data_IF_136205525223
#
_entry.id   IF_136205525223
#
_cell.length_a   1.000
_cell.length_b   1.000
_cell.length_c   1.000
_cell.angle_alpha   90.00
_cell.angle_beta   90.00
_cell.angle_gamma   90.00
#
_symmetry.space_group_name_H-M   'P 1'
#
loop_
_entity.id
_entity.type
_entity.pdbx_description
1 polymer ?
#
# COMPACT_ATOMS: atom_id res chain seq x y z
N UNK A 1 -18.70 6.51 0.27
CA UNK A 1 -18.24 7.95 -0.84
C UNK A 1 -17.88 7.69 -2.57
N UNK A 2 -18.18 7.75 -3.03
CA UNK A 2 -18.25 8.01 -4.41
C UNK A 2 -16.65 8.46 -5.00
N UNK A 3 -16.07 8.99 -3.75
CA UNK A 3 -14.48 9.72 -4.72
C UNK A 3 -13.38 8.67 -5.37
N UNK A 4 -13.42 8.43 -6.29
CA UNK A 4 -11.97 7.38 -6.66
C UNK A 4 -10.63 8.10 -6.91
N UNK A 5 -10.61 9.27 -6.47
CA UNK A 5 -9.06 9.40 -6.93
C UNK A 5 -8.45 10.37 -5.12
N UNK A 6 -7.55 9.80 -5.17
CA UNK A 6 -6.97 10.81 -3.65
C UNK A 6 -6.16 10.76 -3.88
N UNK A 7 -5.76 12.26 -3.40
CA UNK A 7 -4.40 12.52 -3.47
C UNK A 7 -3.76 13.01 -2.18
N UNK A 8 -2.74 12.52 -1.63
CA UNK A 8 -2.46 12.22 -0.06
C UNK A 8 -0.95 12.79 0.10
N UNK A 9 -0.97 13.93 1.12
CA UNK A 9 -0.23 14.21 1.89
C UNK A 9 1.12 13.50 2.43
N UNK A 10 2.33 13.87 3.04
CA UNK A 10 3.27 12.86 3.42
C UNK A 10 2.62 12.08 4.83
N UNK A 11 2.13 13.10 5.24
CA UNK A 11 1.80 12.80 6.67
C UNK A 11 -0.30 12.47 7.09
N UNK A 12 -0.48 12.26 5.54
CA UNK A 12 -2.25 11.55 5.61
C UNK A 12 -2.41 11.09 6.59
N UNK A 13 -3.61 11.23 7.99
CA UNK A 13 -4.39 10.34 8.77
C UNK A 13 -5.66 10.14 8.14
N UNK A 14 -6.46 9.18 7.30
CA UNK A 14 -7.60 9.73 7.07
C UNK A 14 -8.40 8.32 8.41
N UNK A 15 -9.76 9.01 8.55
CA UNK A 15 -10.68 8.40 9.54
C UNK A 15 -11.09 6.93 8.06
N UNK A 16 -12.01 6.17 8.64
CA UNK A 16 -12.54 5.10 7.86
C UNK A 16 -13.90 5.89 6.75
N UNK A 17 -14.32 6.80 7.21
CA UNK A 17 -15.52 7.46 6.74
C UNK A 17 -14.96 8.13 5.51
N UNK A 18 -13.98 8.20 5.59
CA UNK A 18 -13.18 9.40 4.16
C UNK A 18 -11.62 8.69 3.72
N UNK A 19 -11.32 7.19 3.95
CA UNK A 19 -10.56 6.95 3.62
C UNK A 19 -11.07 5.97 1.97
N UNK A 20 -10.55 5.43 1.13
CA UNK A 20 -10.54 5.31 -0.12
C UNK A 20 -11.23 3.26 0.43
N UNK A 21 -12.51 4.05 -0.57
CA UNK A 21 -13.43 2.65 -0.64
C UNK A 21 -13.10 1.59 -1.25
N UNK A 22 -11.65 0.67 -0.82
CA UNK A 22 -11.43 -0.59 -1.31
C UNK A 22 -12.09 -1.55 -1.35
N UNK A 23 -13.10 -1.90 -0.24
CA UNK A 23 -13.69 -3.32 -0.50
C UNK A 23 -14.14 -3.53 -1.52
N UNK A 24 -13.62 -4.66 -1.87
CA UNK A 24 -14.31 -5.52 -3.17
C UNK A 24 -14.06 -4.99 -4.66
N UNK A 25 -12.88 -4.03 -4.41
CA UNK A 25 -12.51 -3.01 -5.73
C UNK A 25 -10.99 -3.20 -6.23
N UNK A 26 -10.85 -3.24 -7.35
CA UNK A 26 -9.06 -3.17 -7.66
C UNK A 26 -8.57 -1.73 -7.37
N UNK A 27 -7.75 -1.22 -7.30
CA UNK A 27 -7.07 0.09 -7.45
C UNK A 27 -5.77 0.26 -7.52
N UNK A 28 -5.38 1.24 -7.83
CA UNK A 28 -3.91 1.34 -8.18
C UNK A 28 -3.38 2.42 -6.87
N UNK A 29 -2.48 2.05 -6.41
CA UNK A 29 -1.72 2.73 -5.79
C UNK A 29 0.01 4.13 -6.15
N UNK A 30 0.37 5.07 -6.39
CA UNK A 30 1.42 5.58 -6.75
C UNK A 30 2.09 6.44 -5.55
N UNK A 31 3.26 6.10 -5.29
CA UNK A 31 3.76 6.58 -4.04
C UNK A 31 4.82 7.34 -4.70
N UNK A 32 5.53 8.85 -4.44
CA UNK A 32 6.37 9.43 -5.03
C UNK A 32 7.03 10.15 -4.03
N UNK A 33 8.54 9.63 -3.83
CA UNK A 33 9.38 9.20 -2.71
C UNK A 33 10.16 10.75 -3.25
N UNK A 34 10.82 11.50 -2.02
CA UNK A 34 11.96 12.31 -1.94
C UNK A 34 12.97 11.74 -1.39
N UNK A 35 13.68 11.01 -1.00
CA UNK A 35 14.29 9.78 -0.53
C UNK A 35 13.62 8.49 -0.31
N UNK A 36 14.77 7.70 -0.41
CA UNK A 36 14.22 5.86 -0.38
C UNK A 36 14.84 5.84 1.01
N UNK A 37 13.80 4.66 1.41
CA UNK A 37 13.86 4.29 2.82
C UNK A 37 13.35 3.10 2.93
N UNK A 38 13.14 2.37 4.13
CA UNK A 38 12.47 1.34 4.85
C UNK A 38 11.35 1.60 5.48
N UNK A 39 10.23 0.75 5.61
CA UNK A 39 8.87 1.14 5.84
C UNK A 39 7.44 0.94 5.56
N UNK A 40 6.91 1.54 6.12
CA UNK A 40 5.08 1.77 5.13
C UNK A 40 5.23 2.86 4.99
N UNK A 41 4.89 2.75 3.61
CA UNK A 41 4.33 3.88 2.44
C UNK A 41 3.35 4.35 2.66
N UNK A 42 2.45 3.10 2.87
CA UNK A 42 0.69 3.76 3.47
C UNK A 42 0.20 2.32 4.09
N UNK A 43 -0.66 2.71 4.57
CA UNK A 43 -1.36 1.21 4.76
C UNK A 43 -2.86 1.43 5.51
N UNK A 44 -3.92 0.96 5.26
CA UNK A 44 -5.43 1.06 5.47
C UNK A 44 -6.08 -0.12 5.84
N UNK A 45 -6.63 0.06 7.21
CA UNK A 45 -6.98 -1.15 8.03
C UNK A 45 -6.35 -2.16 9.30
N UNK A 46 -6.83 -2.92 9.52
CA UNK A 46 -5.63 -3.59 10.88
C UNK A 46 -5.57 -4.87 11.07
N UNK A 47 -6.29 -5.19 12.01
CA UNK A 47 -5.72 -6.46 11.83
C UNK A 47 -6.72 -7.44 11.65
N UNK A 48 -7.77 -7.27 11.08
CA UNK A 48 -8.88 -8.32 10.59
C UNK A 48 -8.80 -8.48 8.79
N UNK A 49 -8.80 -6.96 8.36
CA UNK A 49 -8.87 -6.63 6.96
C UNK A 49 -8.16 -5.12 6.72
N UNK A 50 -7.44 -5.11 5.82
CA UNK A 50 -6.86 -4.30 5.21
C UNK A 50 -5.36 -4.36 3.96
N UNK A 51 -5.12 -3.23 3.74
CA UNK A 51 -4.13 -3.63 2.72
C UNK A 51 -2.74 -2.36 2.61
N UNK A 52 -1.72 -2.71 2.37
CA UNK A 52 -0.71 -1.75 3.05
C UNK A 52 0.66 -1.85 1.83
N UNK A 53 1.63 -1.10 1.48
CA UNK A 53 2.72 -0.87 0.85
C UNK A 53 3.74 -0.25 1.87
N UNK A 54 5.20 -1.42 1.44
CA UNK A 54 6.17 -1.14 2.40
C UNK A 54 7.58 -1.82 1.05
N UNK A 55 8.31 -0.80 1.68
CA UNK A 55 9.63 -1.28 1.38
C UNK A 55 10.76 -1.48 2.31
N UNK A 56 11.23 -2.87 2.38
CA UNK A 56 12.52 -3.15 2.99
C UNK A 56 13.43 -3.57 2.26
N UNK A 57 14.85 -3.23 2.52
CA UNK A 57 16.07 -3.46 1.88
C UNK A 57 15.59 -3.53 0.74
N UNK A 58 15.00 -2.34 -0.16
CA UNK A 58 14.90 -1.82 -1.48
C UNK A 58 14.25 -2.83 -2.31
N UNK A 59 13.31 -3.77 -1.46
CA UNK A 59 11.84 -5.01 -2.13
C UNK A 59 11.07 -4.04 -2.00
N UNK A 60 9.84 -3.62 -3.23
CA UNK A 60 8.54 -3.11 -2.55
C UNK A 60 7.98 -4.39 -2.62
N UNK A 61 6.43 -4.14 -1.53
CA UNK A 61 6.27 -5.79 -0.82
C UNK A 61 4.72 -4.69 -1.31
N UNK A 62 3.52 -5.42 -1.83
CA UNK A 62 2.06 -4.97 -1.70
C UNK A 62 1.53 -6.15 -0.47
N UNK A 63 0.51 -6.11 0.72
CA UNK A 63 0.22 -7.07 1.00
C UNK A 63 -1.07 -6.58 1.95
N UNK A 64 -2.10 -7.71 1.89
CA UNK A 64 -2.97 -7.45 2.13
C UNK A 64 -3.63 -8.44 3.42
N UNK A 65 -4.73 -7.87 4.33
CA UNK A 65 -5.14 -9.19 5.19
C UNK A 65 -6.19 -9.26 5.31
N UNK A 66 -6.68 -10.90 5.42
CA UNK A 66 -7.88 -10.98 4.85
C UNK A 66 -8.20 -11.68 6.02
N UNK A 67 -9.66 -11.96 6.72
CA UNK A 67 -10.10 -12.41 7.69
C UNK A 67 -8.88 -12.51 8.81
N UNK A 68 -7.72 -11.80 9.01
CA UNK A 68 -6.40 -12.05 9.81
C UNK A 68 -5.51 -12.45 9.29
N UNK A 69 -5.64 -12.99 7.87
CA UNK A 69 -4.32 -13.93 7.53
C UNK A 69 -3.64 -12.45 6.65
N UNK A 70 -2.18 -12.72 6.33
CA UNK A 70 -1.26 -11.61 5.65
C UNK A 70 -1.43 -11.88 4.10
N UNK A 71 -1.50 -12.48 3.17
CA UNK A 71 -0.98 -12.37 1.56
C UNK A 71 -0.05 -11.34 1.15
N UNK A 72 1.26 -11.40 0.70
CA UNK A 72 1.51 -10.33 0.22
C UNK A 72 2.58 -10.74 -1.34
N UNK A 73 2.65 -9.82 -2.10
CA UNK A 73 3.46 -10.05 -3.38
C UNK A 73 4.74 -9.12 -3.40
N UNK A 74 5.62 -9.79 -3.23
CA UNK A 74 7.38 -9.01 -3.19
C UNK A 74 7.98 -8.90 -4.95
N UNK A 75 8.23 -7.84 -4.83
CA UNK A 75 9.12 -7.51 -5.96
C UNK A 75 10.00 -8.68 -6.30
N UNK A 76 10.37 -8.90 -7.58
CA UNK A 76 11.45 -9.80 -7.74
C UNK A 76 12.72 -9.13 -8.01
N UNK A 77 12.35 -7.50 -7.90
CA UNK A 77 13.70 -6.99 -8.90
C UNK A 77 13.75 -5.65 -7.75
N UNK A 78 14.91 -5.54 -7.10
CA UNK A 78 14.81 -4.26 -6.40
C UNK A 78 15.25 -3.01 -6.81
N UNK A 79 14.46 -1.91 -6.07
CA UNK A 79 14.71 -0.62 -6.74
C UNK A 79 15.87 0.00 -7.00
N UNK A 80 16.22 0.47 -8.20
CA UNK A 80 17.27 1.40 -8.30
C UNK A 80 17.81 2.69 -7.37
N UNK A 81 18.74 3.04 -7.27
CA UNK A 81 18.79 4.11 -6.33
C UNK A 81 18.58 5.24 -6.68
N UNK A 82 17.92 5.22 -7.74
CA UNK A 82 17.26 6.84 -8.35
C UNK A 82 15.91 6.75 -8.31
N UNK A 83 15.27 5.41 -8.30
CA UNK A 83 13.96 5.47 -8.36
C UNK A 83 13.12 5.86 -7.29
N UNK A 84 12.58 6.85 -7.88
CA UNK A 84 11.52 7.86 -6.38
C UNK A 84 9.90 7.71 -6.93
N UNK A 85 9.93 6.95 -7.58
CA UNK A 85 8.05 6.51 -7.98
C UNK A 85 7.60 5.29 -7.91
N UNK A 86 6.72 4.49 -7.26
CA UNK A 86 6.89 3.88 -7.29
C UNK A 86 5.08 2.91 -7.09
N UNK A 87 4.93 2.15 -7.64
CA UNK A 87 3.55 2.18 -8.16
C UNK A 87 3.10 0.37 -7.91
N UNK A 88 1.79 0.22 -7.14
CA UNK A 88 1.12 -1.17 -6.89
C UNK A 88 -0.44 -0.92 -7.20
N UNK A 89 -0.73 -1.86 -8.57
CA UNK A 89 -1.97 -2.06 -9.29
C UNK A 89 -2.52 -3.56 -8.97
N UNK A 90 -3.98 -3.56 -7.82
CA UNK A 90 -4.04 -4.95 -7.76
C UNK A 90 -5.56 -5.08 -8.63
N UNK A 91 -6.07 -6.14 -9.73
CA UNK A 91 -6.57 -6.08 -10.37
C UNK A 91 -8.05 -7.20 -9.97
N UNK A 92 -8.65 -6.95 -10.48
CA UNK A 92 -9.98 -7.55 -9.87
C UNK A 92 -10.00 -9.14 -9.61
N UNK A 93 -8.97 -9.88 -10.16
CA UNK A 93 -8.09 -11.54 -10.35
C UNK A 93 -7.72 -11.87 -9.53
N UNK A 94 -6.91 -10.87 -8.23
CA UNK A 94 -6.21 -11.21 -7.12
C UNK A 94 -4.28 -11.04 -7.80
N UNK A 95 -4.68 -10.33 -9.44
CA UNK A 95 -3.18 -10.18 -9.74
C UNK A 95 -2.52 -8.63 -8.76
N UNK A 96 -1.42 -8.86 -8.43
CA UNK A 96 -0.71 -7.35 -8.25
C UNK A 96 0.38 -7.43 -9.25
N UNK A 97 0.54 -6.10 -9.70
CA UNK A 97 1.75 -6.05 -10.55
C UNK A 97 2.46 -4.55 -9.94
N UNK A 98 3.78 -4.88 -9.71
CA UNK A 98 4.65 -3.59 -8.93
C UNK A 98 5.58 -3.02 -9.96
N UNK A 99 5.75 -1.56 -9.68
CA UNK A 99 6.19 -1.17 -11.06
C UNK A 99 7.35 -0.03 -10.04
N UNK A 100 8.36 0.29 -10.80
CA UNK A 100 9.05 1.73 -10.39
C UNK A 100 9.49 2.50 -11.62
N UNK A 101 8.75 3.62 -12.20
CA UNK A 101 8.13 4.34 -12.75
C UNK A 101 7.45 3.80 -14.11
N UNK A 102 8.52 3.26 -15.40
CA UNK A 102 7.37 2.52 -16.26
C UNK A 102 8.58 0.83 -16.09
N UNK A 103 9.10 0.42 -15.14
CA UNK A 103 9.99 -0.62 -15.09
C UNK A 103 9.49 -1.33 -14.09
N UNK A 104 8.84 -2.73 -14.53
CA UNK A 104 8.30 -3.94 -13.88
C UNK A 104 9.41 -4.04 -12.91
N UNK A 105 8.96 -4.19 -11.60
CA UNK A 105 9.80 -4.80 -10.43
C UNK A 105 9.19 -6.36 -9.95
N UNK A 106 8.26 -6.53 -10.71
CA UNK A 106 7.63 -7.85 -10.43
C UNK A 106 6.09 -7.85 -10.10
N UNK A 107 5.53 -9.00 -10.14
CA UNK A 107 4.18 -9.43 -9.63
C UNK A 107 4.04 -10.58 -9.54
N UNK A 108 2.48 -11.11 -8.76
CA UNK A 108 2.47 -12.34 -8.13
C UNK A 108 0.81 -12.00 -7.98
N UNK A 109 0.31 -13.01 -6.72
CA UNK A 109 -0.97 -13.19 -6.57
C UNK A 109 -2.09 -13.10 -5.89
N UNK A 110 -2.74 -12.38 -4.98
CA UNK A 110 -3.42 -13.33 -3.96
C UNK A 110 -4.61 -13.61 -4.24
N UNK A 111 -5.10 -13.71 -2.83
CA UNK A 111 -6.40 -15.07 -3.19
C UNK A 111 -7.86 -14.31 -3.13
N UNK A 112 -8.04 -12.76 -3.30
CA UNK A 112 -8.90 -11.92 -3.13
C UNK A 112 -8.85 -10.80 -3.14
N UNK A 113 -9.71 -9.78 -3.33
CA UNK A 113 -9.46 -8.33 -2.99
C UNK A 113 -10.02 -8.23 -1.54
N UNK A 114 -9.60 -6.79 -1.22
CA UNK A 114 -9.95 -6.71 0.21
C UNK A 114 -11.68 -6.74 0.43
N UNK A 115 -11.80 -7.57 1.20
CA UNK A 115 -13.27 -8.30 1.31
C UNK A 115 -14.04 -7.27 1.93
N UNK A 116 -13.82 -6.40 3.08
CA UNK A 116 -14.71 -5.67 3.77
C UNK A 116 -14.06 -4.62 3.91
N UNK A 117 -14.82 -3.20 3.95
CA UNK A 117 -14.06 -1.69 4.25
C UNK A 117 -13.55 -1.88 6.04
N UNK A 118 -12.08 -1.93 5.80
CA UNK A 118 -11.28 -1.72 7.02
C UNK A 118 -11.85 -1.31 7.70
N UNK A 119 -12.05 -1.13 9.08
CA UNK A 119 -12.56 -0.73 10.09
C UNK A 119 -11.98 0.86 11.18
N UNK A 120 -9.96 0.44 10.62
CA UNK A 120 -9.66 1.42 11.08
C UNK A 120 -9.05 1.96 9.73
N UNK A 121 -8.78 3.64 9.60
CA UNK A 121 -8.62 4.15 8.90
C UNK A 121 -7.63 4.21 7.47
N UNK A 122 -6.91 5.16 7.12
CA UNK A 122 -5.08 5.20 6.10
C UNK A 122 -4.28 5.94 6.85
N UNK A 123 -3.26 5.93 6.85
CA UNK A 123 -2.04 6.48 6.82
C UNK A 123 -1.00 6.05 6.17
N UNK A 124 -0.42 7.54 5.59
CA UNK A 124 0.45 7.61 5.17
C UNK A 124 2.07 7.41 6.16
N UNK A 125 3.16 6.56 5.55
CA UNK A 125 4.30 6.42 6.04
C UNK A 125 4.29 5.73 7.46
N UNK A 126 3.02 4.97 7.86
CA UNK A 126 3.47 4.49 9.08
C UNK A 126 2.12 3.02 9.17
N UNK A 127 1.78 2.99 10.20
CA UNK A 127 0.49 1.75 10.59
C UNK A 127 0.40 2.14 11.75
N UNK A 128 -0.19 3.18 12.80
CA UNK A 128 -0.34 3.00 13.94
C UNK A 128 -1.48 2.15 14.49
N UNK A 129 -2.59 2.46 13.97
CA UNK A 129 -4.10 2.03 14.80
C UNK A 129 -3.90 0.31 14.73
N UNK A 130 -3.28 -0.24 13.93
CA UNK A 130 -2.98 -1.63 13.88
C UNK A 130 -2.69 -2.48 12.78
N UNK A 131 -1.54 -3.20 13.06
CA UNK A 131 -0.64 -3.97 11.36
C UNK A 131 -1.40 -4.31 10.59
N UNK A 132 -1.50 -4.42 9.33
CA UNK A 132 -2.13 -4.48 8.41
C UNK A 132 -1.36 -5.99 8.08
N UNK A 133 0.58 -6.12 8.06
CA UNK A 133 1.28 -6.83 7.81
C UNK A 133 2.03 -7.62 9.04
N UNK A 134 3.06 -8.35 8.85
CA UNK A 134 3.59 -8.87 9.78
C UNK A 134 5.03 -8.51 10.09
N UNK A 135 4.76 -7.15 10.65
CA UNK A 135 6.31 -6.00 11.18
C UNK A 135 5.67 -5.81 12.45
N UNK A 136 6.70 -4.99 12.55
CA UNK A 136 6.33 -4.06 14.34
C UNK A 136 5.28 -3.20 14.46
N UNK A 137 4.76 -2.61 15.56
CA UNK A 137 3.74 -1.59 15.15
C UNK A 137 4.86 -0.51 14.69
N UNK A 138 4.17 0.46 13.67
CA UNK A 138 4.66 1.44 13.37
C UNK A 138 5.81 1.23 12.25
N UNK A 139 6.45 0.32 12.07
CA UNK A 139 7.16 0.16 11.15
C UNK A 139 7.16 1.57 9.89
N UNK A 140 7.40 2.82 10.67
CA UNK A 140 7.77 4.19 10.10
C UNK A 140 8.60 4.19 9.10
N UNK A 141 7.85 4.50 7.84
CA UNK A 141 8.89 4.73 6.86
C UNK A 141 9.97 5.91 6.93
N UNK A 142 11.64 5.27 7.14
CA UNK A 142 12.38 6.44 7.11
C UNK A 142 13.20 7.03 6.29
N UNK A 143 12.67 6.92 4.88
CA UNK A 143 13.18 7.58 3.76
C UNK A 143 12.10 8.92 4.11
N UNK A 144 11.51 9.51 2.51
CA UNK A 144 10.91 10.84 2.68
C UNK A 144 9.57 10.55 1.28
N UNK A 145 8.79 10.38 1.89
CA UNK A 145 7.30 10.22 1.00
C UNK A 145 6.78 12.11 0.68
N UNK A 146 6.87 12.42 -0.89
CA UNK A 146 6.11 13.49 -0.88
C UNK A 146 4.93 13.48 -1.49
N UNK A 147 4.54 12.44 -2.01
CA UNK A 147 2.84 12.27 -2.26
C UNK A 147 2.07 11.12 -2.22
N UNK A 148 1.19 10.56 -1.92
CA UNK A 148 0.80 9.25 -2.25
C UNK A 148 -0.77 9.12 -2.82
N UNK A 149 -0.62 8.87 -4.55
CA UNK A 149 -2.16 8.76 -5.27
C UNK A 149 -2.70 7.70 -5.46
N UNK A 150 -4.44 7.16 -4.95
CA UNK A 150 -4.92 6.24 -4.90
C UNK A 150 -5.89 6.51 -5.61
N UNK A 151 -6.12 5.50 -6.72
CA UNK A 151 -6.96 5.46 -7.78
C UNK A 151 -7.88 4.58 -7.99
N UNK A 152 -9.07 4.52 -7.55
CA UNK A 152 -9.95 3.59 -7.44
C UNK A 152 -11.15 2.59 -8.48
N UNK A 153 -11.15 1.69 -9.11
CA UNK A 153 -11.40 1.34 -10.38
C UNK A 153 -13.03 1.34 -10.27
#
# INVERSE_FOLDING_TARGET
SKKKVFNLKPDANLAMGVAPMVAKKAFEVEVQMGKQGNGILVAQGGDAHGWGLSIENKVLRFFVRLNGKVESVAADQKLGEKEMNIQAKLHTSGEVELYASKRTLGSGKISSLVKEMPADGLQVGRDESGTVGNYNTEFAFDGKIKRVKIKIN
#
